data_IF_325319315335
#
_entry.id   IF_325319315335
#
_cell.length_a   1.000
_cell.length_b   1.000
_cell.length_c   1.000
_cell.angle_alpha   90.00
_cell.angle_beta   90.00
_cell.angle_gamma   90.00
#
_symmetry.space_group_name_H-M   'P 1'
#
loop_
_entity.id
_entity.type
_entity.pdbx_description
1 polymer ?
#
# COMPACT_ATOMS: atom_id res chain seq x y z
N UNK A 1 -30.91 11.24 -3.17
CA UNK A 1 -29.62 10.80 -3.03
C UNK A 1 -29.03 10.11 -1.66
N UNK A 2 -28.72 8.93 -2.17
CA UNK A 2 -28.08 8.08 -0.90
C UNK A 2 -26.78 8.72 -0.16
N UNK A 3 -26.57 9.27 0.51
CA UNK A 3 -25.66 9.63 1.58
C UNK A 3 -24.58 8.40 1.57
N UNK A 4 -23.88 7.90 0.65
CA UNK A 4 -22.05 6.78 1.31
C UNK A 4 -22.17 7.28 1.91
N UNK A 5 -22.46 6.08 3.54
CA UNK A 5 -21.95 6.29 4.55
C UNK A 5 -20.25 6.13 4.56
N UNK A 6 -19.29 6.64 4.89
CA UNK A 6 -17.71 6.23 5.50
C UNK A 6 -17.94 5.44 6.04
N UNK A 7 -17.64 4.20 6.56
CA UNK A 7 -17.62 3.36 7.37
C UNK A 7 -16.16 3.31 8.25
N UNK A 8 -16.36 3.39 9.40
CA UNK A 8 -14.76 3.38 10.48
C UNK A 8 -14.41 1.84 10.80
N UNK A 9 -13.57 1.76 10.82
CA UNK A 9 -12.76 -0.13 10.87
C UNK A 9 -12.70 -0.79 9.90
N UNK A 10 -13.36 -2.02 9.35
CA UNK A 10 -12.71 -3.25 8.80
C UNK A 10 -13.61 -3.26 7.62
N UNK A 11 -13.31 -2.85 6.66
CA UNK A 11 -14.06 -2.73 5.16
C UNK A 11 -15.12 -3.82 4.63
N UNK A 12 -16.01 -3.40 3.87
CA UNK A 12 -17.38 -3.92 3.45
C UNK A 12 -16.80 -5.78 2.92
N UNK A 13 -15.35 -5.71 2.11
CA UNK A 13 -14.84 -6.98 1.40
C UNK A 13 -13.89 -7.15 2.16
N UNK A 14 -14.28 -8.76 2.39
CA UNK A 14 -13.34 -9.87 2.90
C UNK A 14 -11.88 -10.02 2.56
N UNK A 15 -12.03 -10.21 1.34
CA UNK A 15 -10.77 -10.14 0.68
C UNK A 15 -9.85 -9.03 0.97
N UNK A 16 -10.17 -7.92 1.14
CA UNK A 16 -9.54 -6.60 1.11
C UNK A 16 -9.11 -6.51 2.37
N UNK A 17 -10.09 -6.92 3.44
CA UNK A 17 -9.51 -6.85 5.57
C UNK A 17 -8.46 -8.02 5.72
N UNK A 18 -8.89 -9.67 4.78
CA UNK A 18 -7.82 -10.17 4.81
C UNK A 18 -6.19 -9.46 4.33
N UNK A 19 -6.23 -9.29 3.59
CA UNK A 19 -5.05 -8.69 2.89
C UNK A 19 -4.45 -7.33 3.58
N UNK A 20 -5.34 -6.67 4.15
CA UNK A 20 -4.86 -5.54 5.38
C UNK A 20 -4.39 -6.15 6.67
N UNK A 21 -4.70 -7.16 6.98
CA UNK A 21 -4.43 -8.07 8.13
C UNK A 21 -3.11 -9.19 7.94
N UNK A 22 -3.19 -9.56 6.80
CA UNK A 22 -1.63 -10.09 6.21
C UNK A 22 -0.28 -9.26 6.06
N UNK A 23 -0.72 -7.36 5.49
CA UNK A 23 -0.05 -6.78 5.10
C UNK A 23 0.31 -6.35 6.58
N UNK A 24 -0.17 -6.51 7.73
CA UNK A 24 -0.03 -5.81 9.38
C UNK A 24 1.53 -7.42 9.64
N UNK A 25 0.78 -8.39 9.35
CA UNK A 25 1.79 -9.48 9.60
C UNK A 25 2.74 -9.64 8.79
N UNK A 26 3.23 -9.15 7.80
CA UNK A 26 4.47 -8.40 6.81
C UNK A 26 4.15 -10.16 5.99
N UNK A 27 3.49 -11.11 6.01
CA UNK A 27 3.18 -12.49 5.54
C UNK A 27 3.13 -12.14 4.14
N UNK A 28 4.34 -12.14 3.53
CA UNK A 28 4.24 -12.41 1.78
C UNK A 28 3.80 -13.16 1.33
N UNK A 29 3.58 -14.68 2.03
CA UNK A 29 2.89 -15.70 1.41
C UNK A 29 1.50 -15.71 1.59
N UNK A 30 0.92 -15.32 2.39
CA UNK A 30 -0.81 -15.13 2.23
C UNK A 30 -1.29 -13.99 1.66
N UNK A 31 -0.33 -12.70 1.92
CA UNK A 31 -0.35 -11.41 0.70
C UNK A 31 -0.96 -12.09 -0.68
N UNK A 32 -0.18 -13.35 -1.12
CA UNK A 32 0.34 -13.95 -2.67
C UNK A 32 -0.64 -14.27 -2.93
N UNK A 33 -1.44 -15.20 -2.08
CA UNK A 33 -2.43 -16.57 -1.37
C UNK A 33 -3.91 -15.18 -1.94
N UNK A 34 -3.90 -14.27 -1.68
CA UNK A 34 -5.14 -13.07 -1.58
C UNK A 34 -5.28 -12.44 -2.74
N UNK A 35 -4.40 -12.80 -3.61
CA UNK A 35 -4.00 -11.57 -5.23
C UNK A 35 -3.91 -12.84 -6.22
N UNK A 36 -5.04 -12.32 -6.97
CA UNK A 36 -4.94 -12.57 -8.66
C UNK A 36 -3.95 -13.47 -9.32
N UNK A 37 -3.49 -14.11 -9.96
CA UNK A 37 -2.51 -14.39 -10.56
C UNK A 37 -1.52 -13.21 -11.31
N UNK A 38 -2.69 -12.77 -12.36
CA UNK A 38 -2.27 -11.62 -13.63
C UNK A 38 -2.49 -10.17 -12.24
N UNK A 39 -2.64 -9.77 -11.11
CA UNK A 39 -2.76 -8.79 -10.58
C UNK A 39 -2.13 -7.30 -10.94
N UNK A 40 -3.11 -6.52 -10.65
CA UNK A 40 -2.10 -5.33 -11.17
C UNK A 40 -1.95 -4.31 -9.77
N UNK A 41 -0.77 -4.14 -9.56
CA UNK A 41 -0.29 -3.17 -8.18
C UNK A 41 0.23 -1.62 -8.58
N UNK A 42 0.42 -0.52 -8.77
CA UNK A 42 0.24 1.08 -9.09
C UNK A 42 0.59 1.49 -7.92
N UNK A 43 1.79 1.65 -7.98
CA UNK A 43 2.29 2.68 -6.40
C UNK A 43 2.96 3.65 -6.93
N UNK A 44 2.65 5.19 -6.80
CA UNK A 44 3.55 6.56 -7.35
C UNK A 44 4.25 6.41 -6.81
N UNK A 45 5.66 6.74 -7.38
CA UNK A 45 6.97 7.44 -6.76
C UNK A 45 7.83 7.32 -8.32
N UNK A 46 9.07 8.01 -7.98
CA UNK A 46 10.56 7.06 -8.85
C UNK A 46 10.94 5.89 -8.86
N UNK A 47 11.08 5.24 -9.23
CA UNK A 47 11.70 3.92 -9.18
C UNK A 47 13.42 4.16 -9.06
N UNK A 48 13.90 5.07 -9.36
CA UNK A 48 15.53 5.63 -9.18
C UNK A 48 15.77 5.57 -8.34
N UNK A 49 14.45 5.68 -6.73
CA UNK A 49 14.75 6.58 -5.61
C UNK A 49 14.24 5.62 -5.06
N UNK A 50 13.07 5.36 -4.95
CA UNK A 50 12.76 4.06 -4.31
C UNK A 50 12.08 2.92 -4.81
N UNK A 51 12.64 1.80 -4.01
CA UNK A 51 12.94 0.33 -4.92
C UNK A 51 11.40 -0.21 -4.71
N UNK A 52 10.54 0.12 -4.23
CA UNK A 52 9.02 -0.92 -4.60
C UNK A 52 8.47 -0.16 -5.25
N UNK A 53 8.58 0.96 -5.96
CA UNK A 53 7.50 2.01 -6.46
C UNK A 53 7.11 1.89 -7.55
N UNK A 54 6.42 1.77 -8.58
CA UNK A 54 6.09 1.65 -10.06
C UNK A 54 4.83 0.88 -10.30
N UNK A 55 5.11 -0.10 -11.24
CA UNK A 55 4.05 -1.19 -11.64
C UNK A 55 4.25 -2.46 -11.77
N UNK A 56 3.68 -2.97 -10.97
CA UNK A 56 3.67 -4.65 -10.45
C UNK A 56 2.93 -5.61 -11.12
N UNK A 57 2.96 -6.36 -12.39
CA UNK A 57 1.79 -6.90 -12.31
C UNK A 57 2.18 -8.72 -12.40
N UNK A 58 1.40 -8.99 -11.79
CA UNK A 58 1.48 -10.47 -11.24
C UNK A 58 2.11 -10.49 -9.90
N UNK A 59 1.95 -12.28 -9.59
CA UNK A 59 2.61 -12.79 -8.03
C UNK A 59 4.19 -12.01 -8.00
N UNK A 60 4.95 -12.76 -9.33
CA UNK A 60 5.68 -12.76 -8.75
C UNK A 60 6.67 -10.89 -8.61
N UNK A 61 6.29 -10.27 -9.91
CA UNK A 61 6.73 -9.14 -9.57
C UNK A 61 6.04 -8.05 -8.18
N UNK A 62 4.96 -8.89 -7.46
CA UNK A 62 4.70 -8.18 -6.26
C UNK A 62 5.61 -9.02 -5.58
N UNK A 63 5.93 -10.17 -5.32
CA UNK A 63 7.01 -10.66 -4.18
C UNK A 63 8.14 -9.99 -4.46
N UNK A 64 8.93 -9.90 -5.11
CA UNK A 64 10.58 -9.30 -5.51
C UNK A 64 10.49 -8.15 -5.77
N UNK A 65 9.57 -7.37 -6.50
CA UNK A 65 9.21 -5.62 -6.54
C UNK A 65 8.79 -4.65 -5.72
N UNK A 66 7.72 -5.38 -4.90
CA UNK A 66 6.69 -4.88 -4.10
C UNK A 66 7.11 -4.68 -2.63
N UNK A 67 6.94 -6.25 -2.34
CA UNK A 67 6.87 -6.93 -0.76
C UNK A 67 8.40 -7.09 -0.35
N UNK A 68 9.39 -7.74 -0.91
CA UNK A 68 10.37 -7.69 -0.31
C UNK A 68 10.84 -6.45 -0.28
N UNK A 69 11.34 -5.54 -1.18
CA UNK A 69 12.03 -3.59 -1.34
C UNK A 69 11.35 -3.70 0.16
N UNK A 70 9.93 -3.67 0.17
CA UNK A 70 9.27 -2.64 1.26
C UNK A 70 9.62 -3.09 2.56
N UNK A 71 9.72 -4.53 3.02
CA UNK A 71 9.31 -5.10 4.12
C UNK A 71 10.66 -4.66 4.80
N UNK A 72 11.64 -4.94 3.66
CA UNK A 72 13.34 -4.38 4.02
C UNK A 72 13.36 -3.01 4.19
N UNK A 73 12.71 -2.20 3.65
CA UNK A 73 13.45 -0.72 3.83
C UNK A 73 12.60 -0.18 5.07
N UNK A 74 11.54 -0.56 5.67
CA UNK A 74 10.86 0.00 6.59
C UNK A 74 10.52 -0.70 7.79
N UNK A 75 10.61 -0.08 9.19
CA UNK A 75 9.64 -0.53 10.14
C UNK A 75 8.58 -0.28 10.16
N UNK A 76 7.45 -0.47 10.03
CA UNK A 76 5.88 -0.09 10.79
C UNK A 76 5.72 0.09 12.35
N UNK A 77 5.42 1.35 12.18
CA UNK A 77 5.17 1.68 13.75
C UNK A 77 3.70 1.91 14.50
N UNK A 78 3.05 2.36 13.17
CA UNK A 78 1.42 2.01 13.23
C UNK A 78 0.18 2.46 11.87
N UNK A 79 -0.39 1.68 11.76
CA UNK A 79 -1.04 1.20 10.68
C UNK A 79 -2.60 1.79 10.96
N UNK A 80 -3.26 1.91 10.25
CA UNK A 80 -4.80 2.93 10.91
C UNK A 80 -5.83 2.85 9.58
N UNK A 81 -6.51 2.57 9.52
CA UNK A 81 -7.78 1.96 9.08
C UNK A 81 -8.62 3.17 9.31
N UNK A 82 -8.94 4.06 8.63
CA UNK A 82 -9.62 5.48 9.39
C UNK A 82 -11.03 5.20 8.81
N UNK A 83 -11.24 5.53 7.58
CA UNK A 83 -12.42 5.39 6.88
C UNK A 83 -12.35 4.27 5.08
N UNK A 84 -13.96 3.54 5.36
CA UNK A 84 -13.39 2.59 4.07
C UNK A 84 -14.84 2.39 3.40
N UNK A 85 -15.05 2.48 2.00
CA UNK A 85 -15.92 3.02 0.92
C UNK A 85 -16.27 1.64 -0.31
N UNK A 86 -17.02 1.40 -0.29
CA UNK A 86 -17.22 0.28 -1.87
C UNK A 86 -18.53 1.16 -2.76
N UNK A 87 -17.64 1.20 -3.76
CA UNK A 87 -18.39 1.98 -5.00
C UNK A 87 -17.84 1.31 -6.53
N UNK A 88 -18.91 0.69 -7.49
CA UNK A 88 -18.71 0.41 -8.53
C UNK A 88 -17.07 -0.27 -8.84
N UNK A 89 -17.71 -1.64 -8.31
CA UNK A 89 -16.55 -2.76 -8.24
C UNK A 89 -15.21 -2.65 -7.32
N UNK A 90 -15.23 -1.59 -6.56
CA UNK A 90 -14.02 -0.84 -6.34
C UNK A 90 -14.10 -0.73 -4.60
N UNK A 91 -12.91 -1.54 -3.72
CA UNK A 91 -13.05 -0.46 -2.28
C UNK A 91 -11.78 0.22 -2.07
N UNK A 92 -12.12 1.38 -1.57
CA UNK A 92 -11.55 2.32 -0.80
C UNK A 92 -10.94 2.48 0.24
N UNK A 93 -9.65 2.46 0.90
CA UNK A 93 -9.55 2.20 2.44
C UNK A 93 -8.80 3.35 2.16
N UNK A 94 -8.94 4.70 3.12
CA UNK A 94 -8.35 5.77 3.77
C UNK A 94 -7.74 5.16 4.67
N UNK A 95 -6.50 5.09 4.81
CA UNK A 95 -5.45 5.36 6.35
C UNK A 95 -5.10 6.21 6.61
N UNK A 96 -4.28 5.61 7.71
CA UNK A 96 -2.62 6.38 7.94
C UNK A 96 -1.69 5.70 8.55
N UNK A 97 -0.71 5.90 8.11
CA UNK A 97 0.49 4.92 8.24
C UNK A 97 1.62 5.49 9.02
N UNK A 98 2.47 5.04 9.79
CA UNK A 98 3.54 5.85 10.16
C UNK A 98 4.83 4.39 10.35
N UNK A 99 5.94 4.99 9.74
CA UNK A 99 6.87 3.78 9.27
C UNK A 99 8.34 4.98 9.67
N UNK A 100 9.03 3.85 10.38
CA UNK A 100 10.52 4.22 10.35
C UNK A 100 11.63 3.58 8.91
N UNK A 101 11.95 4.13 8.18
CA UNK A 101 12.97 4.00 6.95
C UNK A 101 14.10 3.61 7.34
N UNK A 102 14.99 2.18 7.67
CA UNK A 102 16.15 1.68 7.80
C UNK A 102 17.21 2.25 6.98
N UNK A 103 17.03 2.89 5.72
CA UNK A 103 18.21 3.55 4.96
C UNK A 103 18.93 5.00 5.79
N UNK A 104 17.40 5.39 6.46
CA UNK A 104 17.69 7.08 6.60
C UNK A 104 17.52 7.38 7.98
N UNK A 105 17.01 6.24 8.66
CA UNK A 105 16.38 6.44 10.26
C UNK A 105 15.00 7.39 10.55
N UNK A 106 14.65 7.93 9.32
CA UNK A 106 13.82 8.75 9.56
C UNK A 106 12.44 8.48 9.50
N UNK A 107 11.35 9.36 10.49
CA UNK A 107 9.85 8.80 10.66
C UNK A 107 8.77 9.22 9.68
N UNK A 108 8.41 8.73 9.19
CA UNK A 108 6.70 9.45 7.90
C UNK A 108 6.06 9.09 8.61
N UNK A 109 4.57 10.05 9.10
CA UNK A 109 3.44 9.74 9.29
C UNK A 109 2.91 9.78 7.98
N UNK A 110 2.06 9.83 7.30
CA UNK A 110 1.35 9.96 6.16
C UNK A 110 -0.11 9.38 5.89
N UNK A 111 -0.94 10.26 5.41
CA UNK A 111 -2.39 9.64 5.13
C UNK A 111 -2.41 8.97 3.67
N UNK A 112 -3.00 7.99 3.15
CA UNK A 112 -2.93 7.25 2.16
C UNK A 112 -4.59 6.68 1.87
N UNK A 113 -4.55 6.93 0.13
CA UNK A 113 -5.82 6.02 -0.10
C UNK A 113 -5.57 4.83 -0.77
N UNK A 114 -5.92 3.74 -0.52
CA UNK A 114 -5.86 2.39 -1.39
C UNK A 114 -7.08 2.46 -2.17
N UNK A 115 -7.16 2.01 -3.69
CA UNK A 115 -8.33 1.35 -4.23
C UNK A 115 -8.16 0.04 -4.82
N UNK A 116 -8.91 -0.70 -4.15
CA UNK A 116 -8.90 -2.34 -4.36
C UNK A 116 -9.63 -2.23 -5.26
N UNK A 117 -9.48 -3.45 -6.23
CA UNK A 117 -11.09 -4.52 -7.10
C UNK A 117 -10.51 -5.60 -6.99
N UNK A 118 -12.05 -6.44 -6.35
CA UNK A 118 -11.96 -8.19 -6.34
C UNK A 118 -12.84 -8.26 -7.49
N UNK A 119 -12.20 -9.81 -7.26
CA UNK A 119 -12.87 -10.91 -8.25
C UNK A 119 -12.94 -11.90 -7.60
N UNK A 120 -14.20 -12.96 -7.03
CA UNK A 120 -13.99 -14.50 -7.13
C UNK A 120 -13.12 -14.38 -5.59
N UNK A 121 -12.89 -13.24 -4.79
CA UNK A 121 -12.55 -13.18 -3.19
C UNK A 121 -10.85 -12.74 -3.50
N UNK A 122 -10.63 -12.95 -4.36
CA UNK A 122 -8.88 -12.55 -4.57
C UNK A 122 -8.89 -10.54 -5.39
N UNK A 123 -8.18 -10.21 -4.49
CA UNK A 123 -7.40 -8.91 -5.05
C UNK A 123 -7.17 -9.31 -6.82
N UNK A 124 -7.26 -8.25 -7.86
CA UNK A 124 -7.52 -7.96 -9.16
C UNK A 124 -6.20 -6.76 -9.27
N UNK A 125 -6.46 -5.37 -8.46
CA UNK A 125 -6.36 -4.18 -8.58
C UNK A 125 -6.01 -3.85 -7.55
N UNK A 126 -4.70 -3.04 -7.28
CA UNK A 126 -4.41 -2.37 -6.17
C UNK A 126 -3.84 -0.94 -7.06
N UNK A 127 -4.20 -0.11 -6.25
CA UNK A 127 -3.70 1.41 -6.53
C UNK A 127 -3.52 2.44 -5.02
N UNK A 128 -2.46 2.84 -4.59
CA UNK A 128 -2.25 3.44 -3.65
C UNK A 128 -2.43 5.34 -4.02
N UNK A 129 -2.22 6.07 -3.62
CA UNK A 129 -2.42 8.06 -3.26
C UNK A 129 -2.07 8.31 -2.16
N UNK A 130 -0.73 8.70 -2.08
CA UNK A 130 0.43 8.95 -1.11
C UNK A 130 1.11 9.96 -1.52
N UNK A 131 2.01 10.81 -0.69
CA UNK A 131 3.01 11.91 -1.01
C UNK A 131 3.90 11.29 -1.08
N UNK A 132 4.28 10.62 -2.44
CA UNK A 132 5.37 10.05 -2.81
C UNK A 132 6.53 10.42 -2.57
N UNK A 133 6.43 11.95 -2.36
CA UNK A 133 7.81 12.99 -2.65
C UNK A 133 8.17 12.90 -0.81
N UNK A 134 6.91 12.95 0.01
CA UNK A 134 7.67 12.82 1.69
C UNK A 134 8.23 11.08 1.45
N UNK A 135 7.73 10.29 1.22
CA UNK A 135 8.20 9.07 0.54
C UNK A 135 9.55 8.98 0.25
N UNK A 136 9.92 9.60 -0.78
CA UNK A 136 11.43 9.35 -1.29
C UNK A 136 11.95 10.04 -0.50
N UNK A 137 12.00 11.54 0.27
CA UNK A 137 12.51 12.13 1.02
C UNK A 137 12.90 11.47 2.60
N UNK A 138 11.98 11.18 2.84
CA UNK A 138 12.47 10.21 4.16
C UNK A 138 13.02 8.58 4.11
N UNK A 139 13.08 8.04 2.70
CA UNK A 139 13.45 6.91 2.20
C UNK A 139 15.18 7.44 2.37
N UNK A 140 15.08 8.25 1.50
CA UNK A 140 17.06 9.08 1.33
C UNK A 140 17.15 9.43 2.19
N UNK A 141 16.55 9.66 3.11
CA UNK A 141 17.09 10.76 4.28
C UNK A 141 17.68 12.62 3.55
N UNK A 142 17.10 12.43 2.37
CA UNK A 142 17.80 13.76 1.72
C UNK A 142 16.49 14.88 1.30
N UNK A 143 15.92 15.57 1.96
CA UNK A 143 15.19 16.06 1.65
C UNK A 143 15.24 17.21 0.13
N UNK A 144 16.28 17.13 -0.37
CA UNK A 144 16.33 17.64 -1.82
C UNK A 144 16.79 17.08 -2.75
N UNK A 145 16.58 15.47 -2.84
CA UNK A 145 16.89 14.39 -3.48
C UNK A 145 18.04 14.34 -4.72
N UNK A 146 19.03 15.53 -4.10
CA UNK A 146 20.16 15.21 -5.44
C UNK A 146 20.11 16.67 -5.90
N UNK A 147 18.64 17.38 -5.89
CA UNK A 147 18.43 18.46 -6.74
C UNK A 147 18.86 19.89 -5.96
N UNK A 148 20.12 19.99 -5.97
CA UNK A 148 20.02 21.50 -5.69
C UNK A 148 20.94 22.42 -6.32
#
# INVERSE_FOLDING_TARGET
>A
MSRDVLAEGPTEDPAVNAYLAAFADRDADRLLGLVAQEAVWIIPGDAQIVPWVGTHRGRETLRYGYYAPLFEAVEPLAFDVLHSHASAGAVFVNGRFTFRFHPSEEVLEDELVVRFTTADGLITSFRIYEDSLAVARAYTGDPGLGLV
#
